data_IF_352304224037
#
_entry.id   IF_352304224037
#
_cell.length_a   1.000
_cell.length_b   1.000
_cell.length_c   1.000
_cell.angle_alpha   90.00
_cell.angle_beta   90.00
_cell.angle_gamma   90.00
#
_symmetry.space_group_name_H-M   'P 1'
#
loop_
_entity.id
_entity.type
_entity.pdbx_description
1 polymer ?
#
# COMPACT_ATOMS: atom_id res chain seq x y z
N UNK A 1 3.51 -11.17 -3.66
CA UNK A 1 3.47 -10.38 -5.85
C UNK A 1 3.09 -9.06 -5.53
N UNK A 2 1.55 -9.53 -5.54
CA UNK A 2 0.99 -8.03 -5.86
C UNK A 2 1.16 -6.98 -5.23
N UNK A 3 0.52 -7.43 -3.64
CA UNK A 3 0.54 -6.25 -2.35
C UNK A 3 2.09 -5.52 -2.49
N UNK A 4 3.16 -5.51 -2.43
CA UNK A 4 4.68 -4.95 -2.61
C UNK A 4 4.35 -4.01 -3.66
N UNK A 5 3.73 -4.50 -5.08
CA UNK A 5 3.75 -4.06 -5.89
C UNK A 5 3.04 -2.68 -5.96
N UNK A 6 1.23 -2.66 -5.39
CA UNK A 6 0.49 -1.99 -5.36
C UNK A 6 1.28 -0.79 -4.55
N UNK A 7 1.42 -1.45 -3.07
CA UNK A 7 2.01 -0.73 -2.11
C UNK A 7 2.90 0.66 -2.99
N UNK A 8 4.31 0.44 -3.63
CA UNK A 8 4.91 0.97 -4.00
C UNK A 8 3.96 1.83 -5.14
N UNK A 9 3.21 1.57 -5.80
CA UNK A 9 2.77 2.33 -7.08
C UNK A 9 2.03 3.36 -6.05
N UNK A 10 0.95 2.82 -4.82
CA UNK A 10 0.56 3.78 -4.01
C UNK A 10 1.17 4.76 -3.31
N UNK A 11 2.33 4.65 -2.70
CA UNK A 11 3.42 5.42 -2.21
C UNK A 11 3.94 6.27 -3.06
N UNK A 12 4.01 5.92 -4.44
CA UNK A 12 4.58 7.16 -5.14
C UNK A 12 3.19 8.03 -5.80
N UNK A 13 2.39 7.40 -5.98
CA UNK A 13 1.47 8.24 -6.03
C UNK A 13 1.52 9.52 -5.07
N UNK A 14 1.43 8.78 -3.81
CA UNK A 14 0.68 9.62 -2.99
C UNK A 14 2.15 10.76 -2.45
N UNK A 15 3.05 10.33 -2.50
CA UNK A 15 4.50 11.24 -2.98
C UNK A 15 3.92 12.47 -3.92
N UNK A 16 3.92 11.63 -5.17
CA UNK A 16 3.51 12.98 -6.41
C UNK A 16 2.20 13.68 -6.02
N UNK A 17 0.94 12.90 -5.11
CA UNK A 17 -0.05 13.89 -5.24
C UNK A 17 0.37 15.15 -4.43
N UNK A 18 1.05 14.95 -2.90
CA UNK A 18 1.40 15.65 -2.02
C UNK A 18 2.01 16.41 -1.83
N UNK A 19 3.09 16.16 -2.87
CA UNK A 19 4.78 17.18 -3.41
C UNK A 19 3.94 18.18 -4.47
N UNK A 20 3.18 17.67 -5.23
CA UNK A 20 2.77 18.66 -6.31
C UNK A 20 2.16 19.70 -6.31
N UNK A 21 2.11 21.28 -6.46
CA UNK A 21 1.14 22.19 -6.23
C UNK A 21 0.02 21.72 -7.42
N UNK A 22 -1.65 21.38 -6.46
CA UNK A 22 -2.85 21.73 -7.05
C UNK A 22 -2.72 22.63 -7.69
N UNK A 23 -4.03 22.84 -9.21
CA UNK A 23 -4.16 22.93 -10.11
C UNK A 23 -4.51 24.21 -9.18
N UNK A 24 -4.22 25.82 -9.80
CA UNK A 24 -4.91 27.33 -9.09
C UNK A 24 -6.77 26.84 -9.11
N UNK A 25 -7.46 27.25 -8.39
CA UNK A 25 -8.60 27.13 -8.18
C UNK A 25 -9.00 28.52 -7.58
N UNK A 26 -10.07 29.73 -7.85
CA UNK A 26 -10.10 30.96 -7.50
C UNK A 26 -11.65 30.58 -6.60
N UNK A 27 -12.20 29.38 -6.05
CA UNK A 27 -13.44 29.38 -5.52
C UNK A 27 -12.88 28.40 -4.32
N UNK A 28 -11.51 28.30 -4.32
CA UNK A 28 -10.61 27.65 -3.01
C UNK A 28 -10.08 28.27 -2.02
N UNK A 29 -11.06 28.05 -1.13
CA UNK A 29 -10.92 28.99 0.12
C UNK A 29 -9.69 28.94 0.94
N UNK A 30 -9.25 27.79 1.09
CA UNK A 30 -8.08 26.86 1.40
C UNK A 30 -6.81 27.12 1.05
N UNK A 31 -5.67 27.52 1.86
CA UNK A 31 -4.25 27.62 1.28
C UNK A 31 -3.90 26.95 0.15
N UNK A 32 -3.44 27.81 -0.68
CA UNK A 32 -2.79 27.68 -2.21
C UNK A 32 -1.31 27.14 -1.92
N UNK A 33 -0.84 25.98 -2.94
CA UNK A 33 0.06 25.42 -2.84
C UNK A 33 0.71 24.02 -2.51
N UNK A 34 1.76 23.37 -2.37
CA UNK A 34 1.97 21.76 -2.54
C UNK A 34 1.62 21.52 -0.95
N UNK A 35 0.37 20.74 -0.54
CA UNK A 35 0.44 20.20 0.67
C UNK A 35 1.29 20.05 1.38
N UNK A 36 2.11 19.27 1.19
CA UNK A 36 3.34 18.67 1.97
C UNK A 36 3.88 20.00 2.63
N UNK A 37 4.14 20.99 1.83
CA UNK A 37 4.71 22.07 2.59
C UNK A 37 3.77 22.84 3.25
N UNK A 38 2.84 22.83 2.82
CA UNK A 38 1.91 23.45 3.77
C UNK A 38 1.18 22.85 5.41
N UNK A 39 1.17 21.79 5.10
CA UNK A 39 1.68 20.82 6.36
C UNK A 39 2.42 20.89 6.99
N UNK A 40 4.07 21.40 6.92
CA UNK A 40 4.74 21.36 7.40
C UNK A 40 5.08 22.71 7.88
N UNK A 41 4.82 23.43 7.51
CA UNK A 41 4.86 25.33 7.38
C UNK A 41 3.78 26.04 7.17
N UNK A 42 2.36 25.43 8.07
CA UNK A 42 1.45 26.53 7.98
C UNK A 42 1.23 28.28 8.18
N UNK A 43 2.72 28.71 8.62
CA UNK A 43 2.94 29.94 8.81
C UNK A 43 3.43 30.90 7.27
N UNK A 44 4.04 29.84 6.76
CA UNK A 44 4.23 30.78 5.26
C UNK A 44 3.27 30.68 4.09
N UNK A 45 1.96 29.69 4.71
CA UNK A 45 0.87 30.41 3.91
C UNK A 45 -0.92 30.87 4.65
N UNK A 46 -0.50 31.46 5.46
CA UNK A 46 -1.91 32.03 6.34
C UNK A 46 -2.63 30.77 6.49
N UNK A 47 -2.00 30.46 6.96
CA UNK A 47 -2.67 28.92 7.71
C UNK A 47 -2.92 28.78 9.21
N UNK A 48 -3.94 28.55 9.94
CA UNK A 48 -3.78 28.08 11.06
C UNK A 48 -3.49 26.27 11.15
N UNK A 49 -2.27 26.41 12.20
CA UNK A 49 -2.05 25.19 12.75
C UNK A 49 -3.10 24.41 13.94
N UNK A 50 -3.82 23.34 13.40
CA UNK A 50 -4.87 23.19 14.75
C UNK A 50 -4.07 21.59 15.40
N UNK A 51 -3.37 21.09 14.79
CA UNK A 51 -2.31 19.85 14.79
C UNK A 51 -2.33 19.96 17.07
N UNK A 52 -2.78 18.72 17.55
CA UNK A 52 -2.48 18.40 18.71
C UNK A 52 -0.84 17.59 18.38
N UNK A 53 0.21 18.39 19.10
CA UNK A 53 1.68 17.43 19.29
C UNK A 53 1.37 16.66 20.41
N UNK A 54 1.11 15.45 19.60
CA UNK A 54 1.41 14.17 20.33
C UNK A 54 2.64 13.15 20.29
N UNK A 55 3.14 13.55 20.99
CA UNK A 55 4.66 12.18 21.59
C UNK A 55 4.80 11.12 20.55
N UNK A 56 5.72 11.43 19.99
CA UNK A 56 5.61 9.97 19.17
C UNK A 56 5.75 8.50 19.88
N UNK A 57 6.27 8.65 20.75
CA UNK A 57 6.27 7.54 21.98
C UNK A 57 4.97 7.07 22.68
N UNK A 58 4.11 7.99 22.66
CA UNK A 58 2.74 7.54 22.79
C UNK A 58 2.09 6.50 21.65
N UNK A 59 2.27 6.84 20.20
CA UNK A 59 2.24 5.96 19.22
C UNK A 59 2.75 4.58 19.46
N UNK A 60 3.77 4.85 19.83
CA UNK A 60 4.38 3.38 19.91
C UNK A 60 4.42 2.33 20.95
N UNK A 61 3.76 2.84 22.29
CA UNK A 61 2.93 2.38 23.37
C UNK A 61 1.62 1.45 22.56
N UNK A 62 0.72 2.55 22.27
CA UNK A 62 -0.57 2.10 21.53
C UNK A 62 -0.49 1.11 20.46
N UNK A 63 0.77 1.49 19.58
CA UNK A 63 0.76 0.23 18.67
C UNK A 63 1.26 -1.15 19.35
N UNK A 64 2.33 -1.08 20.32
CA UNK A 64 2.44 -2.43 21.05
C UNK A 64 1.58 -3.03 21.62
N UNK A 65 0.49 -1.86 21.78
CA UNK A 65 -0.48 -2.53 23.02
C UNK A 65 -1.79 -3.18 22.10
N UNK A 66 -1.87 -2.42 20.85
CA UNK A 66 -3.26 -3.42 20.22
C UNK A 66 -2.85 -3.38 18.67
N UNK A 67 -1.73 -3.04 18.16
CA UNK A 67 -1.73 -4.05 17.15
C UNK A 67 0.43 -4.36 16.96
N UNK A 68 0.76 -5.47 17.75
CA UNK A 68 1.73 -5.92 17.95
C UNK A 68 2.44 -6.52 16.86
N UNK A 69 3.43 -6.31 16.09
CA UNK A 69 4.16 -6.61 14.85
C UNK A 69 4.17 -8.38 15.12
N UNK A 70 4.23 -8.75 15.81
CA UNK A 70 3.58 -10.82 15.50
C UNK A 70 2.23 -10.95 15.29
N UNK A 71 1.36 -10.17 15.68
CA UNK A 71 0.36 -10.22 15.15
C UNK A 71 -0.21 -10.97 13.46
N UNK A 72 -0.77 -12.26 13.32
CA UNK A 72 -1.02 -12.53 12.40
C UNK A 72 -1.68 -11.88 11.51
N UNK A 73 -2.53 -10.66 11.82
CA UNK A 73 -3.23 -9.94 10.70
C UNK A 73 -2.01 -8.80 10.12
N UNK A 74 -1.10 -8.44 10.48
CA UNK A 74 -0.01 -8.17 9.71
C UNK A 74 0.39 -9.06 8.21
N UNK A 75 0.45 -10.75 8.85
CA UNK A 75 0.80 -11.69 7.59
C UNK A 75 -0.17 -11.10 6.39
N UNK A 76 0.69 -10.76 5.10
CA UNK A 76 -0.07 -10.31 3.76
C UNK A 76 -0.75 -11.51 3.90
N UNK A 77 -0.47 -12.43 3.56
CA UNK A 77 -0.91 -13.73 3.33
C UNK A 77 -0.12 -14.60 4.43
N UNK A 78 -1.37 -15.70 4.52
CA UNK A 78 -0.99 -17.09 5.17
C UNK A 78 0.57 -17.49 4.62
N UNK A 79 1.52 -17.95 5.82
CA UNK A 79 2.55 -18.53 5.06
C UNK A 79 2.57 -19.73 3.93
N UNK A 80 2.32 -20.50 4.64
CA UNK A 80 1.51 -21.68 4.06
C UNK A 80 0.80 -21.22 2.12
N UNK A 81 0.61 -20.43 2.51
CA UNK A 81 0.11 -19.68 0.86
C UNK A 81 0.91 -19.52 -0.22
N UNK A 82 2.20 -18.03 0.93
CA UNK A 82 2.98 -17.49 0.39
C UNK A 82 4.12 -18.94 0.02
N UNK A 83 4.33 -19.73 0.25
CA UNK A 83 5.33 -20.46 -0.11
C UNK A 83 5.10 -21.32 -1.12
N UNK A 84 3.62 -21.70 -1.43
CA UNK A 84 2.99 -22.24 -2.42
C UNK A 84 3.20 -20.99 -3.87
N UNK A 85 2.88 -20.12 -3.37
CA UNK A 85 2.44 -18.88 -4.68
C UNK A 85 4.32 -18.26 -5.26
N UNK A 86 5.23 -18.56 -3.71
CA UNK A 86 6.55 -18.62 -4.72
C UNK A 86 6.66 -19.52 -5.27
N UNK A 87 6.61 -20.70 -5.24
CA UNK A 87 6.81 -21.55 -5.66
C UNK A 87 6.48 -21.69 -7.15
N UNK A 88 5.12 -21.55 -7.28
CA UNK A 88 4.37 -21.50 -8.78
C UNK A 88 5.07 -20.16 -9.63
N UNK A 89 5.09 -19.10 -9.18
CA UNK A 89 6.26 -18.07 -9.44
C UNK A 89 7.44 -18.09 -9.72
N UNK A 90 8.16 -19.09 -8.83
CA UNK A 90 9.49 -19.46 -9.49
C UNK A 90 9.89 -20.33 -10.66
N UNK A 91 8.92 -21.28 -10.68
CA UNK A 91 8.46 -22.29 -11.90
C UNK A 91 7.91 -20.67 -13.04
N UNK A 92 7.19 -19.96 -12.88
CA UNK A 92 7.37 -18.94 -14.20
C UNK A 92 8.39 -17.97 -14.04
N UNK A 93 9.72 -18.66 -13.87
CA UNK A 93 10.68 -17.50 -14.00
C UNK A 93 10.73 -16.45 -13.41
N UNK A 94 10.01 -16.21 -12.09
CA UNK A 94 9.85 -14.92 -11.60
C UNK A 94 9.61 -13.56 -13.01
N UNK A 95 9.25 -13.66 -13.27
CA UNK A 95 8.54 -12.54 -14.41
C UNK A 95 8.48 -10.92 -13.90
N UNK A 96 9.10 -9.63 -14.16
CA UNK A 96 8.93 -8.83 -13.55
C UNK A 96 7.61 -8.13 -13.95
N UNK A 97 7.07 -7.89 -12.15
CA UNK A 97 5.61 -7.33 -12.41
C UNK A 97 5.55 -5.44 -12.36
N UNK A 98 4.78 -5.21 -13.43
CA UNK A 98 4.18 -3.80 -13.94
C UNK A 98 3.11 -3.75 -14.25
N UNK A 99 2.59 -2.49 -14.27
CA UNK A 99 0.88 -2.34 -14.56
C UNK A 99 0.41 -3.51 -15.77
N UNK A 100 1.02 -3.54 -16.58
CA UNK A 100 1.15 -4.02 -18.16
C UNK A 100 1.42 -5.75 -17.85
N UNK A 101 2.31 -6.74 -16.86
CA UNK A 101 2.68 -7.72 -16.91
C UNK A 101 1.96 -8.05 -15.65
N UNK A 102 0.96 -7.15 -14.97
CA UNK A 102 0.63 -7.59 -13.53
C UNK A 102 -0.75 -8.50 -14.30
N UNK A 103 -1.44 -8.57 -14.71
CA UNK A 103 -2.76 -9.51 -14.85
C UNK A 103 -2.06 -10.87 -15.49
N UNK A 104 -1.26 -10.46 -16.64
CA UNK A 104 -0.58 -12.02 -17.29
C UNK A 104 -0.37 -13.30 -15.76
N UNK A 105 0.55 -12.38 -15.11
CA UNK A 105 1.59 -13.25 -14.56
C UNK A 105 0.42 -13.56 -13.17
N UNK A 106 -0.58 -12.87 -13.07
CA UNK A 106 -1.34 -13.27 -11.84
C UNK A 106 -2.55 -14.61 -12.40
N UNK A 107 -2.93 -14.10 -13.55
CA UNK A 107 -3.89 -15.10 -14.48
C UNK A 107 -2.81 -16.45 -14.55
N UNK A 108 -1.46 -16.54 -15.04
CA UNK A 108 -0.26 -17.63 -14.91
C UNK A 108 -0.51 -18.63 -13.83
N UNK A 109 -0.10 -17.68 -12.85
CA UNK A 109 -0.45 -18.27 -11.41
C UNK A 109 -1.36 -19.18 -10.80
N UNK A 110 -2.92 -18.40 -11.44
CA UNK A 110 -4.43 -18.85 -10.91
C UNK A 110 -4.06 -20.37 -11.58
N UNK A 111 -4.09 -20.53 -12.86
CA UNK A 111 -4.47 -21.56 -13.82
C UNK A 111 -3.24 -22.59 -13.16
N UNK A 112 -1.99 -22.25 -13.01
CA UNK A 112 -0.98 -23.00 -12.44
C UNK A 112 -1.65 -23.97 -11.28
N UNK A 113 -2.02 -22.81 -10.35
CA UNK A 113 -2.74 -23.54 -9.10
C UNK A 113 -4.23 -23.83 -9.49
N UNK A 114 -5.42 -23.88 -10.53
CA UNK A 114 -6.55 -24.27 -10.61
C UNK A 114 -6.03 -26.08 -11.29
N UNK A 115 -5.16 -26.19 -11.97
CA UNK A 115 -4.07 -27.79 -12.36
C UNK A 115 -3.68 -28.51 -11.01
N UNK A 116 -3.49 -27.82 -9.92
CA UNK A 116 -3.30 -28.43 -8.63
C UNK A 116 -4.09 -29.52 -7.85
N UNK A 117 -3.40 -30.56 -7.83
CA UNK A 117 -4.10 -31.95 -7.46
C UNK A 117 -5.13 -31.26 -6.07
N UNK A 118 -4.89 -29.45 -5.63
CA UNK A 118 -5.37 -29.78 -4.51
C UNK A 118 -6.75 -28.88 -3.76
N UNK A 119 -7.03 -28.21 -5.59
CA UNK A 119 -7.97 -27.29 -5.71
C UNK A 119 -9.83 -28.98 -5.51
N UNK A 120 -10.35 -28.85 -4.71
CA UNK A 120 -11.45 -29.35 -4.49
C UNK A 120 -12.49 -28.12 -4.50
N UNK A 121 -13.61 -27.64 -6.10
CA UNK A 121 -14.31 -26.97 -5.96
C UNK A 121 -15.24 -27.58 -4.92
N UNK A 122 -15.85 -26.18 -4.12
CA UNK A 122 -16.86 -26.48 -2.89
C UNK A 122 -17.99 -27.22 -3.88
N UNK A 123 -18.04 -28.37 -4.06
CA UNK A 123 -19.51 -29.10 -4.71
C UNK A 123 -20.62 -28.13 -3.54
N UNK A 124 -21.38 -27.26 -4.05
CA UNK A 124 -22.89 -27.29 -4.18
C UNK A 124 -23.82 -28.27 -4.25
#
# INVERSE_FOLDING_TARGET
LAIPWLQAELDAWLRRRNHNAPRRDKNKILPHGIPAIIHAKPHEYNSLDFKLPVPSELFDEVEAIYAPSEHPVFDLVLPTFEQRAQHLYASLRKPKVSSDSFWNVYLCISRCWRYSKWWKPAMT
#
